data_IF_048327633475
#
_entry.id   IF_048327633475
#
_cell.length_a   1.000
_cell.length_b   1.000
_cell.length_c   1.000
_cell.angle_alpha   90.00
_cell.angle_beta   90.00
_cell.angle_gamma   90.00
#
_symmetry.space_group_name_H-M   'P 1'
#
loop_
_entity.id
_entity.type
_entity.pdbx_description
1 polymer ?
#
# COMPACT_ATOMS: atom_id res chain seq x y z
N UNK A 1 -3.89 -14.90 17.68
CA UNK A 1 -3.36 -14.70 15.82
C UNK A 1 -4.16 -14.78 14.31
N UNK A 2 -5.15 -15.66 14.82
CA UNK A 2 -5.59 -16.37 13.37
C UNK A 2 -6.14 -14.86 13.19
N UNK A 3 -6.90 -14.00 13.69
CA UNK A 3 -7.87 -12.90 13.37
C UNK A 3 -6.96 -12.10 12.96
N UNK A 4 -5.71 -12.04 13.17
CA UNK A 4 -5.09 -10.92 12.75
C UNK A 4 -4.49 -11.30 11.39
N UNK A 5 -4.06 -11.96 10.96
CA UNK A 5 -3.47 -12.45 9.92
C UNK A 5 -4.72 -12.73 8.93
N UNK A 6 -5.70 -12.77 9.37
CA UNK A 6 -6.94 -13.59 8.38
C UNK A 6 -7.34 -11.66 8.07
N UNK A 7 -7.08 -10.67 8.78
CA UNK A 7 -7.30 -9.40 7.91
C UNK A 7 -5.70 -8.52 7.50
N UNK A 8 -4.60 -9.19 8.09
CA UNK A 8 -3.62 -8.32 6.71
C UNK A 8 -3.35 -9.21 5.48
N UNK A 9 -4.23 -10.49 5.57
CA UNK A 9 -3.13 -11.78 4.60
C UNK A 9 -4.02 -10.57 2.91
N UNK A 10 -4.93 -10.02 3.16
CA UNK A 10 -5.04 -9.00 1.82
C UNK A 10 -3.94 -8.02 1.44
N UNK A 11 -3.57 -7.23 2.18
CA UNK A 11 -2.33 -6.50 2.20
C UNK A 11 -1.02 -6.63 1.84
N UNK A 12 -0.98 -8.11 2.61
CA UNK A 12 0.50 -9.25 2.02
C UNK A 12 0.44 -9.88 1.01
N UNK A 13 -0.70 -10.08 0.20
CA UNK A 13 -0.35 -10.54 -0.79
C UNK A 13 -0.64 -9.56 -1.45
N UNK A 14 -1.31 -8.04 -1.73
CA UNK A 14 -1.17 -6.89 -2.13
C UNK A 14 0.20 -6.66 -2.75
N UNK A 15 0.73 -6.25 -1.24
CA UNK A 15 2.30 -6.29 -1.01
C UNK A 15 3.12 -7.01 -1.90
N UNK A 16 3.28 -8.28 -2.11
CA UNK A 16 3.63 -9.34 -3.17
C UNK A 16 3.49 -8.91 -4.42
N UNK A 17 2.14 -8.75 -4.54
CA UNK A 17 2.00 -8.65 -6.39
C UNK A 17 2.58 -7.23 -6.86
N UNK A 18 2.20 -6.80 -6.36
CA UNK A 18 3.13 -4.88 -6.26
C UNK A 18 4.63 -4.81 -6.18
N UNK A 19 5.07 -5.95 -5.81
CA UNK A 19 6.54 -5.75 -5.50
C UNK A 19 7.19 -6.91 -6.65
N UNK A 20 6.14 -8.07 -7.12
CA UNK A 20 6.65 -8.37 -8.17
C UNK A 20 6.76 -7.35 -9.76
N UNK A 21 5.41 -6.88 -9.59
CA UNK A 21 4.52 -6.40 -10.36
C UNK A 21 5.93 -5.17 -11.02
N UNK A 22 6.82 -4.37 -9.79
CA UNK A 22 7.57 -3.67 -9.85
C UNK A 22 8.83 -4.00 -10.38
N UNK A 23 9.39 -5.50 -9.75
CA UNK A 23 10.25 -6.05 -10.27
C UNK A 23 10.32 -6.32 -11.73
N UNK A 24 9.14 -6.97 -12.32
CA UNK A 24 8.58 -7.15 -13.96
C UNK A 24 8.87 -5.87 -14.57
N UNK A 25 8.42 -4.55 -14.22
CA UNK A 25 8.14 -3.65 -15.48
C UNK A 25 9.15 -2.41 -15.17
N UNK A 26 10.29 -2.40 -14.05
CA UNK A 26 11.41 -1.84 -13.57
C UNK A 26 12.61 -2.57 -13.93
N UNK A 27 12.87 -3.86 -14.60
CA UNK A 27 13.75 -4.53 -14.52
C UNK A 27 14.24 -5.58 -15.39
N UNK A 28 12.53 -6.27 -15.87
CA UNK A 28 12.59 -7.00 -16.81
C UNK A 28 11.88 -6.70 -17.91
N UNK A 29 11.04 -5.82 -18.26
CA UNK A 29 10.48 -5.00 -19.08
C UNK A 29 11.56 -4.18 -19.99
N UNK A 30 11.87 -2.77 -19.51
CA UNK A 30 13.29 -2.24 -19.78
C UNK A 30 14.45 -2.96 -20.40
N UNK A 31 14.75 -4.01 -20.45
CA UNK A 31 15.94 -4.98 -20.88
C UNK A 31 15.26 -5.61 -22.46
N UNK A 32 13.75 -5.44 -22.64
CA UNK A 32 13.60 -6.16 -24.10
C UNK A 32 13.10 -5.47 -24.73
N UNK A 33 12.16 -4.41 -23.91
CA UNK A 33 10.93 -3.39 -24.98
C UNK A 33 11.09 -2.44 -24.37
N UNK A 34 11.47 -1.23 -24.54
CA UNK A 34 11.43 0.42 -23.65
C UNK A 34 9.63 0.85 -23.94
N UNK A 35 8.95 0.63 -25.06
CA UNK A 35 7.51 1.22 -24.88
C UNK A 35 6.82 0.33 -23.79
N UNK A 36 6.96 -1.27 -23.94
CA UNK A 36 6.35 -2.10 -22.95
C UNK A 36 6.46 -1.61 -21.47
N UNK A 37 7.53 -1.70 -21.45
CA UNK A 37 8.23 -1.01 -20.15
C UNK A 37 7.12 0.54 -19.61
N UNK A 38 7.09 1.29 -20.65
CA UNK A 38 6.35 2.70 -20.46
C UNK A 38 4.37 2.09 -19.95
N UNK A 39 4.52 1.43 -21.02
CA UNK A 39 2.94 1.28 -20.37
C UNK A 39 2.68 0.16 -19.08
N UNK A 40 3.90 -0.41 -18.93
CA UNK A 40 3.82 -1.40 -17.70
C UNK A 40 3.71 -0.55 -16.52
N UNK A 41 4.99 0.84 -16.62
CA UNK A 41 4.37 1.71 -15.78
C UNK A 41 3.53 2.49 -15.55
N UNK A 42 2.74 2.99 -16.28
CA UNK A 42 1.20 3.63 -16.50
C UNK A 42 0.37 2.60 -15.65
N UNK A 43 0.17 1.24 -16.15
CA UNK A 43 -0.62 0.02 -15.65
C UNK A 43 -0.38 0.44 -13.74
N UNK A 44 0.53 -0.05 -13.38
CA UNK A 44 1.49 -0.20 -12.06
C UNK A 44 0.86 0.44 -11.24
N UNK A 45 1.10 2.00 -11.89
CA UNK A 45 1.02 3.73 -11.25
C UNK A 45 -0.44 3.85 -10.69
N UNK A 46 -1.24 3.65 -11.95
CA UNK A 46 -2.69 3.65 -11.44
C UNK A 46 -3.46 2.43 -10.78
N UNK A 47 -2.66 1.55 -11.22
CA UNK A 47 -3.03 0.14 -9.56
C UNK A 47 -2.90 0.42 -8.20
N UNK A 48 -1.80 1.09 -7.59
CA UNK A 48 -0.98 1.07 -6.58
C UNK A 48 -2.00 2.54 -6.35
N UNK A 49 -2.00 3.59 -6.67
CA UNK A 49 -2.92 4.36 -6.41
C UNK A 49 -4.21 3.95 -5.96
N UNK A 50 -5.41 3.13 -7.03
CA UNK A 50 -6.26 2.88 -6.97
C UNK A 50 -6.50 2.03 -5.73
N UNK A 51 -5.48 0.43 -6.09
CA UNK A 51 -5.53 -0.13 -5.15
C UNK A 51 -5.34 0.18 -3.61
N UNK A 52 -4.45 1.03 -3.40
CA UNK A 52 -4.18 1.31 -2.41
C UNK A 52 -5.41 1.93 -1.43
N UNK A 53 -6.18 3.11 -1.60
CA UNK A 53 -7.24 3.75 -1.79
C UNK A 53 -8.29 2.47 -0.79
N UNK A 54 -8.66 1.41 -2.24
CA UNK A 54 -9.89 0.57 -1.88
C UNK A 54 -9.81 -0.36 -0.93
N UNK A 55 -8.11 -0.65 -1.08
CA UNK A 55 -7.75 -1.76 0.20
C UNK A 55 -8.00 -0.89 1.89
N UNK A 56 -7.35 0.25 1.94
CA UNK A 56 -7.51 1.35 3.30
C UNK A 56 -9.03 1.16 3.26
N UNK A 57 -9.77 1.32 2.90
CA UNK A 57 -11.49 1.53 2.88
C UNK A 57 -11.81 -0.10 3.70
N UNK A 58 -11.45 -0.86 2.79
CA UNK A 58 -11.97 -2.45 2.93
C UNK A 58 -11.58 -2.56 4.40
N UNK A 59 -10.11 -2.42 4.59
CA UNK A 59 -9.54 -2.73 6.16
C UNK A 59 -10.54 -1.92 7.16
N UNK A 60 -10.23 -0.97 6.98
CA UNK A 60 -11.16 -0.13 7.75
C UNK A 60 -12.71 -1.07 8.48
N UNK A 61 -13.55 -0.98 6.99
CA UNK A 61 -14.64 -1.68 7.70
C UNK A 61 -14.22 -2.93 8.29
N UNK A 62 -13.33 -3.72 7.45
CA UNK A 62 -13.34 -5.10 8.34
C UNK A 62 -12.96 -5.15 9.66
N UNK A 63 -11.98 -4.04 10.36
CA UNK A 63 -11.51 -3.81 11.34
C UNK A 63 -12.91 -3.59 12.48
N UNK A 64 -13.87 -2.88 12.27
CA UNK A 64 -14.40 -2.53 12.94
C UNK A 64 -15.60 -3.13 13.11
N UNK A 65 -16.33 -4.17 12.29
CA UNK A 65 -17.08 -5.30 12.16
C UNK A 65 -16.52 -6.40 12.72
N UNK A 66 -15.34 -6.74 12.58
CA UNK A 66 -14.72 -7.89 13.39
C UNK A 66 -14.47 -8.04 15.39
N UNK A 67 -14.65 -6.04 15.38
CA UNK A 67 -13.62 -5.49 16.78
C UNK A 67 -14.73 -5.40 17.15
N UNK A 68 -16.26 -5.36 17.89
CA UNK A 68 -17.40 -4.61 18.30
C UNK A 68 -17.10 -4.09 19.52
N UNK A 69 -15.50 -4.20 20.55
CA UNK A 69 -15.20 -3.53 21.33
C UNK A 69 -13.46 -2.69 21.09
N UNK A 70 -13.37 -2.15 20.12
CA UNK A 70 -11.80 -1.93 19.52
C UNK A 70 -11.20 -0.35 20.84
N UNK A 71 -10.59 -0.54 21.65
CA UNK A 71 -9.99 1.11 22.22
C UNK A 71 -9.43 1.34 20.99
N UNK A 72 -9.91 2.71 20.95
CA UNK A 72 -9.33 3.29 19.43
C UNK A 72 -7.69 2.88 19.22
N UNK A 73 -7.10 3.02 20.30
CA UNK A 73 -5.69 2.97 20.71
C UNK A 73 -5.16 1.91 19.26
N UNK A 74 -6.19 0.34 19.58
CA UNK A 74 -5.54 -0.91 18.50
C UNK A 74 -5.88 -0.32 16.89
N UNK A 75 -7.30 0.42 16.77
CA UNK A 75 -7.47 0.95 15.47
C UNK A 75 -6.04 1.74 14.99
N UNK A 76 -5.83 2.83 16.07
CA UNK A 76 -4.38 3.92 15.63
C UNK A 76 -3.33 2.75 15.05
N UNK A 77 -3.36 2.15 16.14
CA UNK A 77 -1.92 0.58 15.41
C UNK A 77 -2.24 0.22 14.75
N UNK A 78 -3.71 -0.30 13.84
CA UNK A 78 -3.96 -1.00 12.73
C UNK A 78 -3.55 0.45 11.47
N UNK A 79 -4.04 1.26 11.45
CA UNK A 79 -4.02 2.17 10.82
C UNK A 79 -2.31 2.68 10.45
N UNK A 80 -1.81 3.06 11.62
CA UNK A 80 -0.56 3.05 11.00
C UNK A 80 0.69 1.68 10.93
N UNK A 81 0.10 0.95 10.96
CA UNK A 81 1.07 -0.34 10.07
C UNK A 81 0.29 -0.39 8.86
N UNK A 82 -0.73 -0.16 8.21
CA UNK A 82 -1.14 -0.22 6.70
C UNK A 82 -0.45 1.13 6.23
N UNK A 83 -0.41 2.36 7.34
CA UNK A 83 0.31 3.32 6.63
C UNK A 83 1.79 3.24 6.48
N UNK A 84 2.63 2.90 7.17
CA UNK A 84 3.81 1.80 7.01
C UNK A 84 4.13 1.40 5.84
N UNK A 85 3.33 -0.12 5.62
CA UNK A 85 3.26 -1.26 4.56
C UNK A 85 2.94 0.21 3.22
N UNK A 86 2.31 0.41 3.33
CA UNK A 86 1.66 1.53 1.92
C UNK A 86 2.97 2.09 1.49
N UNK A 87 3.93 3.14 2.22
CA UNK A 87 4.83 4.01 2.19
C UNK A 87 5.87 3.43 1.74
N UNK A 88 6.52 1.78 2.39
CA UNK A 88 7.41 0.72 2.09
C UNK A 88 7.04 0.50 0.19
N UNK A 89 5.96 0.33 0.06
CA UNK A 89 5.37 0.14 -0.87
C UNK A 89 6.04 1.64 -2.20
N UNK A 90 5.04 2.38 -2.18
CA UNK A 90 5.18 3.80 -2.61
C UNK A 90 7.02 3.70 -2.53
N UNK A 91 7.94 3.25 -1.68
CA UNK A 91 9.39 3.80 -1.90
C UNK A 91 9.96 2.86 -2.62
N UNK A 92 9.66 1.32 -2.89
CA UNK A 92 9.78 0.45 -3.86
C UNK A 92 9.63 0.97 -5.00
N UNK A 93 8.84 1.86 -5.51
CA UNK A 93 8.97 2.82 -6.56
C UNK A 93 10.15 3.32 -7.10
N UNK A 94 10.38 4.27 -6.33
CA UNK A 94 11.53 5.15 -6.26
C UNK A 94 12.98 4.50 -6.32
N UNK A 95 13.28 3.52 -5.53
CA UNK A 95 14.22 2.96 -5.59
C UNK A 95 14.28 2.03 -6.81
N UNK A 96 13.32 1.55 -7.16
CA UNK A 96 13.13 1.00 -9.65
C UNK A 96 13.63 2.18 -9.99
N UNK A 97 12.49 2.66 -9.94
CA UNK A 97 12.81 4.07 -11.20
C UNK A 97 14.24 4.57 -11.35
N UNK A 98 14.72 4.41 -10.27
CA UNK A 98 16.36 5.19 -10.10
C UNK A 98 16.98 4.08 -10.87
N UNK A 99 16.89 2.81 -10.98
CA UNK A 99 17.55 1.48 -11.26
C UNK A 99 17.25 1.37 -13.27
N UNK A 100 16.62 2.11 -13.84
CA UNK A 100 16.35 2.40 -15.06
C UNK A 100 17.55 2.93 -16.04
N UNK A 101 18.70 3.18 -15.19
CA UNK A 101 19.99 4.30 -15.72
C UNK A 101 20.93 3.99 -14.71
N UNK A 102 21.10 3.27 -13.87
CA UNK A 102 22.75 3.01 -13.01
C UNK A 102 22.52 1.30 -12.44
N UNK A 103 23.99 0.58 -12.98
CA UNK A 103 24.58 -0.59 -12.00
C UNK A 103 24.19 -0.61 -10.73
N UNK A 104 22.96 -2.21 -10.62
CA UNK A 104 22.92 -2.46 -9.57
C UNK A 104 23.78 -1.72 -8.05
N UNK A 105 23.54 -0.71 -7.26
CA UNK A 105 23.93 -0.83 -5.85
C UNK A 105 22.62 -0.77 -4.91
N UNK A 106 21.98 -1.68 -4.74
CA UNK A 106 20.94 -1.24 -3.56
C UNK A 106 21.44 -0.87 -2.44
N UNK A 107 22.09 0.53 -1.92
CA UNK A 107 21.83 1.26 -0.47
C UNK A 107 20.71 1.56 0.49
N UNK A 108 21.22 1.02 1.99
CA UNK A 108 19.80 1.34 2.72
C UNK A 108 19.20 2.64 2.79
N UNK A 109 20.48 4.22 2.41
CA UNK A 109 20.75 5.14 2.09
C UNK A 109 19.31 5.91 1.43
N UNK A 110 19.31 5.06 0.15
CA UNK A 110 18.76 5.67 -0.89
C UNK A 110 16.85 5.24 -0.59
N UNK A 111 17.14 3.75 0.06
CA UNK A 111 15.95 3.56 0.46
C UNK A 111 15.14 4.00 1.49
N UNK A 112 16.02 4.81 2.78
CA UNK A 112 15.65 5.74 3.38
C UNK A 112 14.92 7.09 2.79
N UNK A 113 15.90 7.42 1.51
CA UNK A 113 15.39 8.74 1.05
C UNK A 113 14.42 9.00 0.29
N UNK A 114 14.31 7.94 -0.19
CA UNK A 114 12.73 7.54 -0.97
C UNK A 114 11.43 7.30 0.34
N UNK A 115 11.33 7.02 1.34
CA UNK A 115 10.57 7.01 2.18
C UNK A 115 10.21 8.53 2.23
N UNK A 116 11.04 9.43 2.12
CA UNK A 116 10.43 10.92 1.94
C UNK A 116 9.61 11.49 0.45
N UNK A 117 9.74 10.57 -0.45
CA UNK A 117 8.82 10.57 -1.75
C UNK A 117 7.59 11.66 -1.38
N UNK A 118 7.31 12.47 -2.57
CA UNK A 118 5.84 13.10 -2.37
C UNK A 118 4.96 11.93 -2.62
N UNK A 119 5.27 11.30 -3.82
CA UNK A 119 4.31 10.46 -4.37
C UNK A 119 3.80 9.58 -3.32
N UNK A 120 4.61 8.83 -2.95
CA UNK A 120 4.81 7.57 -1.88
C UNK A 120 3.89 8.00 -0.51
N UNK A 121 4.36 9.41 0.17
CA UNK A 121 3.71 9.59 1.22
C UNK A 121 1.89 10.31 0.32
N UNK A 122 1.83 10.72 -0.31
CA UNK A 122 0.71 11.23 -1.01
C UNK A 122 -0.40 9.88 -1.06
N UNK A 123 -0.14 8.29 -1.15
CA UNK A 123 -0.38 6.89 -1.26
C UNK A 123 -0.39 6.63 -0.15
N UNK A 124 0.54 7.06 0.82
CA UNK A 124 0.34 6.10 2.40
C UNK A 124 -0.92 7.28 3.03
N UNK A 125 -0.79 8.18 2.29
CA UNK A 125 -1.63 9.22 3.16
C UNK A 125 -3.36 8.80 3.02
N UNK A 126 -3.77 8.90 1.43
CA UNK A 126 -4.44 8.01 0.92
C UNK A 126 -5.10 7.67 1.73
N UNK A 127 -4.48 6.21 1.71
CA UNK A 127 -4.55 4.81 2.44
C UNK A 127 -5.09 4.91 3.92
N UNK A 128 -4.17 5.86 4.77
CA UNK A 128 -4.50 6.15 5.91
C UNK A 128 -6.43 6.83 6.33
N UNK A 129 -6.52 7.78 5.09
CA UNK A 129 -7.45 8.56 5.10
C UNK A 129 -8.92 8.03 4.66
N UNK A 130 -9.11 6.82 3.66
CA UNK A 130 -9.26 5.48 3.19
C UNK A 130 -9.94 5.02 4.30
N UNK A 131 -8.92 4.66 5.19
CA UNK A 131 -8.83 3.54 6.31
C UNK A 131 -10.17 4.07 7.24
N UNK A 132 -9.72 5.53 7.80
CA UNK A 132 -10.86 5.86 9.05
C UNK A 132 -11.88 6.48 8.56
N UNK A 133 -11.95 6.77 6.78
CA UNK A 133 -13.47 6.53 6.14
C UNK A 133 -14.43 4.86 6.33
N UNK A 134 -13.77 3.96 6.04
CA UNK A 134 -14.12 2.84 6.03
C UNK A 134 -14.74 2.61 7.51
N UNK A 135 -14.06 2.65 8.31
CA UNK A 135 -14.33 2.77 9.90
C UNK A 135 -15.63 3.39 10.49
N UNK A 136 -15.62 4.78 9.86
CA UNK A 136 -16.73 5.82 10.62
C UNK A 136 -17.81 5.20 10.01
N UNK A 137 -17.98 4.59 8.77
CA UNK A 137 -19.22 3.83 7.88
C UNK A 137 -19.38 2.84 8.62
N UNK A 138 -19.07 2.05 8.94
CA UNK A 138 -19.09 0.62 9.19
C UNK A 138 -19.45 1.14 10.90
N UNK A 139 -18.96 1.76 11.29
CA UNK A 139 -19.46 2.57 13.15
C UNK A 139 -20.99 2.72 13.17
N UNK A 140 -21.18 3.84 12.28
CA UNK A 140 -22.41 4.11 11.85
C UNK A 140 -23.56 3.30 11.51
N UNK A 141 -22.89 2.04 10.57
CA UNK A 141 -24.07 1.06 10.30
C UNK A 141 -24.21 0.27 11.34
N UNK A 142 -23.49 0.00 12.16
CA UNK A 142 -23.45 -1.14 13.53
C UNK A 142 -24.42 -0.24 14.63
N UNK A 143 -24.10 0.92 14.28
CA UNK A 143 -25.25 2.07 15.26
C UNK A 143 -26.64 1.74 15.00
N UNK A 144 -26.72 1.90 13.41
CA UNK A 144 -28.31 1.78 12.85
C UNK A 144 -29.08 0.75 12.66
N UNK A 145 -27.94 -0.36 13.34
CA UNK A 145 -29.05 -2.17 13.03
C UNK A 145 -28.75 -1.92 14.46
N UNK A 146 -28.71 -1.28 15.73
CA UNK A 146 -29.14 -1.77 17.24
C UNK A 146 -30.27 -0.94 17.30
#
# INVERSE_FOLDING_TARGET
MRKFVRTYSPFLVYFVCVALAYFLCFYLFPKYNAALAYLGFLIIYTYIDIGGFILGFFMGKIIVKRSIDISFLLCLIYALISFGLMLLIGSLKYVFYDYMYSNFTFTFSIFIESLGDRDSLFVSIGTLISFFIGEIVEYINNKSNS
#
